data_IF_273389370450
#
_entry.id   IF_273389370450
#
_cell.length_a   1.000
_cell.length_b   1.000
_cell.length_c   1.000
_cell.angle_alpha   90.00
_cell.angle_beta   90.00
_cell.angle_gamma   90.00
#
_symmetry.space_group_name_H-M   'P 1'
#
loop_
_entity.id
_entity.type
_entity.pdbx_description
1 polymer ?
#
# COMPACT_ATOMS: atom_id res chain seq x y z
N UNK A 1 -5.97 22.02 47.54
CA UNK A 1 -7.57 22.63 47.20
C UNK A 1 -7.92 22.70 46.05
N UNK A 2 -8.52 21.54 45.22
CA UNK A 2 -9.38 21.55 44.04
C UNK A 2 -10.32 20.58 44.77
N UNK A 3 -11.76 21.05 44.67
CA UNK A 3 -13.02 20.03 45.21
C UNK A 3 -13.37 19.40 43.75
N UNK A 4 -13.68 18.18 44.04
CA UNK A 4 -14.97 17.65 42.71
C UNK A 4 -15.47 16.96 43.47
N UNK A 5 -16.86 17.52 43.66
CA UNK A 5 -17.92 16.81 44.45
C UNK A 5 -19.08 16.26 43.53
N UNK A 6 -19.72 15.25 43.45
CA UNK A 6 -20.37 15.18 42.59
C UNK A 6 -20.64 13.57 42.69
N UNK A 7 -21.50 12.56 43.62
CA UNK A 7 -23.09 12.16 43.74
C UNK A 7 -23.07 11.07 42.51
N UNK A 8 -23.25 9.99 42.34
CA UNK A 8 -24.24 9.05 43.96
C UNK A 8 -24.81 8.12 43.14
N UNK A 9 -24.12 6.77 43.43
CA UNK A 9 -25.26 5.59 43.49
C UNK A 9 -25.71 4.86 44.52
N UNK A 10 -26.74 4.33 44.54
CA UNK A 10 -27.51 3.70 45.16
C UNK A 10 -29.17 3.54 44.56
N UNK A 11 -30.01 2.34 44.54
CA UNK A 11 -29.88 1.24 44.55
C UNK A 11 -30.91 -0.40 44.12
N UNK A 12 -30.67 -1.24 44.06
CA UNK A 12 -31.47 -2.39 44.17
C UNK A 12 -32.33 -3.15 43.34
N UNK A 13 -32.39 -3.92 42.67
CA UNK A 13 -33.28 -5.25 42.98
C UNK A 13 -34.66 -5.86 42.87
N UNK A 14 -35.68 -6.27 42.98
CA UNK A 14 -35.08 -7.93 42.12
C UNK A 14 -35.89 -8.31 41.50
N UNK A 15 -35.59 -9.63 40.47
CA UNK A 15 -36.93 -10.70 40.23
C UNK A 15 -38.24 -11.02 40.29
N UNK A 16 -38.90 -11.18 39.09
CA UNK A 16 -40.00 -12.69 39.33
C UNK A 16 -40.35 -12.91 37.86
N UNK A 17 -40.02 -14.50 37.68
CA UNK A 17 -41.10 -15.40 37.53
C UNK A 17 -42.37 -15.02 36.48
N UNK A 18 -42.96 -16.03 35.96
CA UNK A 18 -44.15 -16.79 35.59
C UNK A 18 -44.47 -16.90 34.10
N UNK A 19 -44.53 -18.35 34.76
CA UNK A 19 -44.90 -19.67 33.79
C UNK A 19 -46.63 -19.41 33.57
N UNK A 20 -46.46 -19.12 31.85
CA UNK A 20 -48.33 -20.00 31.60
C UNK A 20 -48.54 -21.07 30.72
N UNK A 21 -49.11 -21.95 30.94
CA UNK A 21 -49.71 -22.99 29.65
C UNK A 21 -51.02 -22.45 29.25
N UNK A 22 -51.22 -22.40 28.17
CA UNK A 22 -52.64 -22.47 27.93
C UNK A 22 -52.86 -23.83 26.60
N UNK A 23 -53.41 -24.92 27.04
CA UNK A 23 -54.76 -25.50 25.89
C UNK A 23 -55.47 -25.12 25.12
N UNK A 24 -55.66 -25.31 23.77
CA UNK A 24 -56.75 -25.04 23.04
C UNK A 24 -57.34 -26.34 22.27
N UNK A 25 -58.02 -26.66 22.46
CA UNK A 25 -58.75 -27.98 21.78
C UNK A 25 -58.75 -27.75 20.18
N UNK A 26 -58.23 -29.08 19.45
CA UNK A 26 -59.36 -29.79 18.66
C UNK A 26 -60.15 -29.07 17.09
N UNK A 27 -59.10 -29.35 15.94
CA UNK A 27 -60.03 -29.52 14.56
C UNK A 27 -59.38 -30.94 14.52
N UNK A 28 -59.95 -31.82 13.90
CA UNK A 28 -59.43 -32.69 13.39
C UNK A 28 -59.92 -32.83 11.23
N UNK A 29 -58.82 -32.41 10.88
CA UNK A 29 -58.38 -32.34 9.68
C UNK A 29 -58.15 -33.51 9.02
N UNK A 30 -58.68 -33.92 7.63
CA UNK A 30 -58.22 -34.69 7.08
C UNK A 30 -57.14 -35.54 6.58
N UNK A 31 -56.01 -36.20 6.65
CA UNK A 31 -54.82 -36.68 6.34
C UNK A 31 -54.72 -36.47 4.68
N UNK A 32 -54.56 -35.46 3.81
CA UNK A 32 -53.94 -35.93 2.37
C UNK A 32 -52.37 -35.11 2.58
N UNK A 33 -51.72 -36.49 2.65
CA UNK A 33 -49.93 -35.60 2.60
C UNK A 33 -50.03 -34.60 1.46
N UNK A 34 -49.65 -33.84 1.38
CA UNK A 34 -48.92 -33.40 0.04
C UNK A 34 -47.28 -33.30 -0.10
N UNK A 35 -47.61 -34.43 -1.22
CA UNK A 35 -46.31 -34.22 -1.85
C UNK A 35 -45.55 -33.19 -1.86
N UNK A 36 -44.43 -32.97 -0.87
CA UNK A 36 -43.35 -31.84 -1.36
C UNK A 36 -43.09 -31.45 -2.43
N UNK A 37 -43.34 -30.47 -2.71
CA UNK A 37 -42.80 -30.04 -4.22
C UNK A 37 -40.97 -29.32 -4.27
N UNK A 38 -40.40 -30.20 -5.14
CA UNK A 38 -39.24 -29.45 -4.60
C UNK A 38 -39.11 -28.17 -4.73
N UNK A 39 -38.72 -27.26 -3.97
CA UNK A 39 -38.41 -25.94 -3.85
C UNK A 39 -37.06 -26.07 -4.19
N UNK A 40 -36.88 -25.31 -4.64
CA UNK A 40 -35.17 -24.80 -5.63
C UNK A 40 -34.91 -24.56 -3.93
N UNK A 41 -33.40 -25.08 -3.43
CA UNK A 41 -33.13 -24.81 -2.04
C UNK A 41 -32.89 -23.28 -2.53
N UNK A 42 -33.20 -22.34 -1.06
CA UNK A 42 -32.57 -21.84 -0.27
C UNK A 42 -30.93 -22.58 -0.12
N UNK A 43 -30.17 -21.60 -0.97
CA UNK A 43 -28.93 -21.73 -1.36
C UNK A 43 -28.51 -20.58 -1.20
N UNK A 44 -28.79 -19.62 0.13
CA UNK A 44 -28.03 -18.56 0.42
C UNK A 44 -27.23 -18.56 1.68
N UNK A 45 -26.95 -20.08 2.78
CA UNK A 45 -26.61 -19.86 3.80
C UNK A 45 -25.28 -20.50 3.65
N UNK A 46 -24.62 -21.14 2.69
CA UNK A 46 -23.48 -21.58 3.23
C UNK A 46 -22.34 -21.32 1.78
N UNK A 47 -22.66 -20.49 0.89
CA UNK A 47 -21.96 -20.18 -0.19
C UNK A 47 -20.49 -19.60 0.92
N UNK A 48 -19.55 -20.16 0.84
CA UNK A 48 -18.18 -19.57 0.98
C UNK A 48 -17.30 -20.00 -0.22
N UNK A 49 -17.62 -18.64 -0.88
CA UNK A 49 -16.66 -18.76 -2.17
C UNK A 49 -15.16 -19.05 -1.96
N UNK A 50 -14.14 -19.29 -2.88
CA UNK A 50 -13.43 -20.10 -3.10
C UNK A 50 -12.28 -19.15 -3.04
N UNK A 51 -11.50 -18.75 -1.85
CA UNK A 51 -10.93 -17.07 -1.61
C UNK A 51 -10.15 -16.66 -3.20
N UNK A 52 -10.17 -17.83 -3.99
CA UNK A 52 -9.36 -17.13 -5.37
C UNK A 52 -10.22 -16.52 -6.31
N UNK A 53 -11.73 -16.83 -6.05
CA UNK A 53 -12.30 -16.36 -6.92
C UNK A 53 -12.66 -14.75 -6.92
N UNK A 54 -12.93 -14.13 -5.38
CA UNK A 54 -13.46 -13.26 -5.15
C UNK A 54 -12.16 -12.14 -4.90
N UNK A 55 -11.06 -12.64 -4.91
CA UNK A 55 -9.81 -12.41 -4.72
C UNK A 55 -9.79 -11.55 -5.98
N UNK A 56 -10.33 -11.98 -7.64
CA UNK A 56 -9.88 -11.69 -8.92
C UNK A 56 -10.82 -10.02 -8.90
N UNK A 57 -12.07 -10.50 -8.06
CA UNK A 57 -13.26 -9.45 -8.69
C UNK A 57 -12.76 -8.29 -7.53
N UNK A 58 -11.93 -8.44 -6.23
CA UNK A 58 -11.70 -7.60 -4.98
C UNK A 58 -10.59 -6.73 -5.68
N UNK A 59 -10.39 -5.29 -5.96
CA UNK A 59 -9.51 -4.45 -6.75
C UNK A 59 -8.84 -4.22 -5.35
N UNK A 60 -9.01 -4.58 -4.04
CA UNK A 60 -8.53 -4.00 -2.50
C UNK A 60 -7.66 -5.54 -2.35
N UNK A 61 -7.75 -6.88 -2.53
CA UNK A 61 -7.26 -7.48 -2.08
C UNK A 61 -5.89 -7.54 -2.32
N UNK A 62 -5.45 -8.47 -1.00
CA UNK A 62 -3.70 -8.36 -1.32
C UNK A 62 -3.39 -8.95 -2.97
N UNK A 63 -2.30 -8.61 -3.56
CA UNK A 63 -1.56 -9.02 -5.03
C UNK A 63 -0.69 -10.04 -4.51
N UNK A 64 -0.53 -11.15 -5.22
CA UNK A 64 0.70 -11.92 -5.12
C UNK A 64 1.94 -11.48 -5.67
N UNK A 65 3.10 -10.63 -4.84
CA UNK A 65 3.67 -9.71 -5.29
C UNK A 65 4.83 -11.17 -5.13
N UNK A 66 5.62 -11.15 -6.46
CA UNK A 66 6.97 -12.52 -6.65
C UNK A 66 8.13 -10.88 -7.45
N UNK A 67 8.94 -10.54 -6.41
CA UNK A 67 9.74 -10.41 -7.09
C UNK A 67 11.13 -10.90 -8.09
N UNK A 68 11.01 -9.96 -9.13
CA UNK A 68 11.50 -10.55 -10.47
C UNK A 68 13.31 -10.39 -10.55
N UNK A 69 13.91 -11.03 -11.01
CA UNK A 69 15.68 -11.13 -10.85
C UNK A 69 16.04 -9.35 -11.26
N UNK A 70 16.72 -8.66 -10.27
CA UNK A 70 17.07 -6.71 -10.71
C UNK A 70 18.60 -7.24 -10.96
N UNK A 71 18.80 -6.89 -12.19
CA UNK A 71 19.79 -6.51 -13.00
C UNK A 71 20.67 -4.76 -11.96
N UNK A 72 21.74 -4.73 -11.96
CA UNK A 72 21.94 -3.22 -11.45
C UNK A 72 22.08 -2.39 -12.86
N UNK A 73 21.68 -0.97 -12.80
CA UNK A 73 21.97 -0.57 -13.51
C UNK A 73 23.15 0.34 -14.08
N UNK A 74 23.56 0.29 -15.56
CA UNK A 74 24.72 1.49 -15.16
C UNK A 74 24.89 2.43 -13.90
N UNK A 75 26.13 2.90 -14.08
CA UNK A 75 26.49 4.06 -12.97
C UNK A 75 26.19 5.53 -13.84
N UNK A 76 24.94 6.21 -12.66
CA UNK A 76 24.54 6.98 -12.97
C UNK A 76 25.12 7.93 -13.81
N UNK A 77 25.12 9.38 -14.69
CA UNK A 77 25.96 10.34 -15.24
C UNK A 77 25.49 11.60 -14.45
N UNK A 78 26.34 13.19 -15.01
CA UNK A 78 25.38 13.69 -14.19
C UNK A 78 24.36 14.34 -15.30
N UNK A 79 24.96 14.24 -16.67
CA UNK A 79 23.90 14.57 -17.92
C UNK A 79 22.40 13.77 -17.81
N UNK A 80 22.24 12.88 -17.23
CA UNK A 80 21.28 11.80 -17.50
C UNK A 80 20.34 12.37 -16.01
N UNK A 81 20.55 13.21 -15.14
CA UNK A 81 20.22 13.50 -13.87
C UNK A 81 18.76 14.09 -13.88
N UNK A 82 17.56 13.87 -13.20
CA UNK A 82 16.71 14.81 -13.47
C UNK A 82 16.21 15.45 -11.91
N UNK A 83 16.62 16.91 -12.00
CA UNK A 83 16.17 16.94 -10.14
C UNK A 83 14.67 16.79 -10.10
N UNK A 84 14.45 17.03 -8.75
CA UNK A 84 12.67 17.31 -8.42
C UNK A 84 12.98 17.77 -7.13
N UNK A 85 11.94 18.27 -6.97
CA UNK A 85 11.88 18.99 -5.43
C UNK A 85 11.13 18.01 -4.47
N UNK A 86 11.67 17.97 -2.91
CA UNK A 86 11.08 17.35 -1.81
C UNK A 86 10.45 17.77 -1.02
N UNK A 87 11.20 19.42 -0.48
CA UNK A 87 10.59 20.14 0.15
C UNK A 87 11.03 21.60 -0.08
N UNK A 88 10.20 22.89 0.21
CA UNK A 88 11.10 24.10 -0.32
C UNK A 88 11.94 24.54 0.96
N UNK A 89 11.96 24.10 1.70
CA UNK A 89 12.78 24.04 3.09
C UNK A 89 13.89 22.72 3.18
N UNK A 90 14.29 22.47 2.44
CA UNK A 90 15.36 21.35 2.52
C UNK A 90 17.04 21.56 2.02
N UNK A 91 17.79 21.10 2.46
CA UNK A 91 19.40 21.65 2.77
C UNK A 91 19.81 20.18 1.36
N UNK A 92 18.94 19.74 0.53
CA UNK A 92 19.59 18.30 0.14
C UNK A 92 19.21 18.77 -1.40
N UNK A 93 19.62 18.73 -2.23
CA UNK A 93 19.25 18.30 -3.20
C UNK A 93 19.09 17.14 -4.45
N UNK A 94 18.03 17.04 -5.21
CA UNK A 94 17.37 15.42 -5.51
C UNK A 94 17.69 15.41 -6.62
N UNK A 95 18.11 14.05 -7.15
CA UNK A 95 17.79 13.74 -8.56
C UNK A 95 17.53 12.47 -8.72
N UNK A 96 16.73 11.51 -9.92
CA UNK A 96 17.15 10.71 -10.39
C UNK A 96 17.59 10.37 -11.35
N UNK A 97 18.60 9.15 -11.39
CA UNK A 97 18.97 9.28 -13.42
C UNK A 97 17.77 8.42 -14.01
N UNK A 98 17.66 9.58 -15.38
CA UNK A 98 16.69 9.25 -16.50
C UNK A 98 16.80 7.79 -17.10
N UNK A 99 17.94 7.22 -16.98
CA UNK A 99 18.66 5.65 -17.61
C UNK A 99 18.25 4.65 -16.87
N UNK A 100 17.99 4.77 -15.46
CA UNK A 100 18.17 3.57 -14.59
C UNK A 100 16.32 3.12 -14.23
N UNK A 101 15.73 4.57 -14.92
CA UNK A 101 14.22 4.11 -14.79
C UNK A 101 13.40 3.20 -15.58
N UNK A 102 12.76 2.05 -14.70
CA UNK A 102 12.41 1.01 -15.15
C UNK A 102 11.11 0.89 -14.13
N UNK A 103 9.92 -0.17 -14.92
CA UNK A 103 8.87 -0.57 -14.14
C UNK A 103 8.98 -2.60 -14.50
N UNK A 104 9.24 -2.45 -13.82
CA UNK A 104 9.16 -4.35 -13.74
C UNK A 104 8.04 -4.84 -13.88
N UNK A 105 8.30 -6.15 -14.64
CA UNK A 105 6.78 -7.26 -14.88
C UNK A 105 5.82 -7.34 -13.32
N UNK A 106 6.62 -7.66 -11.78
CA UNK A 106 6.60 -7.49 -11.08
C UNK A 106 5.73 -6.35 -10.57
N UNK A 107 5.30 -4.87 -11.35
CA UNK A 107 4.79 -3.92 -11.23
C UNK A 107 5.95 -3.09 -10.41
N UNK A 108 7.02 -3.24 -9.63
CA UNK A 108 7.75 -2.62 -9.05
C UNK A 108 8.80 -0.86 -10.17
N UNK A 109 8.29 0.09 -9.04
CA UNK A 109 9.30 1.05 -10.18
C UNK A 109 10.49 1.13 -9.72
N UNK A 110 11.69 1.04 -10.39
CA UNK A 110 13.39 0.90 -10.43
C UNK A 110 14.05 2.14 -10.77
N UNK A 111 14.79 2.86 -9.94
CA UNK A 111 15.36 3.69 -10.09
C UNK A 111 16.73 4.13 -9.39
N UNK A 112 17.72 4.95 -9.56
CA UNK A 112 19.02 5.48 -8.92
C UNK A 112 18.71 6.67 -8.85
N UNK A 113 18.31 6.81 -7.45
CA UNK A 113 18.49 8.17 -6.32
C UNK A 113 19.85 8.69 -6.08
N UNK A 114 20.23 10.26 -6.61
CA UNK A 114 21.17 10.92 -6.02
C UNK A 114 20.70 12.10 -5.13
N UNK A 115 21.42 12.19 -3.83
CA UNK A 115 21.31 13.14 -3.11
C UNK A 115 22.18 13.81 -2.94
N UNK A 116 22.42 14.88 -2.91
CA UNK A 116 23.52 16.19 -2.51
C UNK A 116 23.44 17.01 -1.20
N UNK A 117 24.34 17.03 -0.56
CA UNK A 117 23.99 17.80 0.63
C UNK A 117 24.65 19.41 0.09
N UNK A 118 24.87 20.07 0.84
CA UNK A 118 25.07 21.30 0.82
C UNK A 118 26.86 21.48 0.99
N UNK A 119 27.18 20.32 1.64
CA UNK A 119 28.71 20.27 1.91
C UNK A 119 29.82 19.24 1.47
N UNK A 120 28.57 19.04 -0.07
CA UNK A 120 29.61 18.37 -0.90
C UNK A 120 29.24 16.75 -0.67
N UNK A 121 28.26 16.11 0.08
CA UNK A 121 28.01 15.10 0.39
C UNK A 121 27.46 14.48 -1.41
N UNK A 122 27.36 13.38 -1.28
CA UNK A 122 27.18 12.84 -2.53
C UNK A 122 26.32 11.30 -2.10
N UNK A 123 24.98 11.06 -1.94
CA UNK A 123 25.03 9.59 -1.75
C UNK A 123 24.40 9.53 -3.28
N UNK A 124 24.24 7.77 -3.36
CA UNK A 124 23.82 7.40 -4.85
C UNK A 124 22.94 5.92 -4.03
N UNK A 125 21.93 5.64 -4.62
CA UNK A 125 21.23 4.32 -4.17
C UNK A 125 20.53 4.00 -5.65
N UNK A 126 20.66 2.85 -5.41
CA UNK A 126 19.89 2.13 -6.33
C UNK A 126 18.30 1.44 -6.08
N UNK A 127 17.14 1.78 -6.31
CA UNK A 127 15.91 1.69 -5.48
C UNK A 127 14.72 0.89 -6.26
N UNK A 128 14.21 0.80 -5.22
CA UNK A 128 12.22 0.38 -5.88
C UNK A 128 11.25 1.23 -5.16
N UNK A 129 10.09 1.27 -5.84
CA UNK A 129 9.19 1.33 -5.21
C UNK A 129 7.91 0.47 -5.51
N UNK A 130 7.18 -0.09 -4.72
CA UNK A 130 6.04 -0.65 -4.73
C UNK A 130 5.15 -0.11 -4.61
N UNK A 131 4.32 0.73 -5.57
CA UNK A 131 2.77 0.91 -5.88
C UNK A 131 1.50 0.45 -4.82
N UNK A 132 1.36 -0.75 -5.16
CA UNK A 132 0.26 -1.45 -4.71
C UNK A 132 0.37 -1.62 -3.09
N UNK A 133 1.39 -1.61 -2.28
CA UNK A 133 1.57 -1.83 -1.43
C UNK A 133 2.38 -0.39 -0.32
N UNK A 134 2.65 0.67 -1.41
CA UNK A 134 3.47 1.83 -0.67
C UNK A 134 4.65 1.68 0.09
N UNK A 135 5.74 0.77 -0.66
CA UNK A 135 7.10 0.31 -0.12
C UNK A 135 8.27 0.46 -0.86
N UNK A 136 8.63 0.54 -0.14
CA UNK A 136 10.57 0.97 -0.63
C UNK A 136 11.65 -0.06 -0.57
N UNK A 137 12.20 -0.48 -1.39
CA UNK A 137 13.58 -1.06 -1.09
C UNK A 137 15.00 -0.83 -1.87
N UNK A 138 15.84 -1.02 -0.96
CA UNK A 138 17.36 -0.48 -1.88
C UNK A 138 18.04 -1.87 -2.05
N UNK A 139 18.19 -1.57 -3.52
CA UNK A 139 19.11 -2.49 -3.54
C UNK A 139 20.34 -2.53 -4.09
N UNK A 140 21.54 -1.31 -4.07
CA UNK A 140 22.94 -1.77 -4.04
C UNK A 140 22.40 0.73 -3.38
N UNK A 141 23.86 0.65 -3.36
CA UNK A 141 24.78 1.72 -3.02
C UNK A 141 26.07 2.27 -3.70
N UNK A 142 26.33 3.44 -4.30
CA UNK A 142 27.20 3.70 -5.07
C UNK A 142 28.04 4.90 -3.96
N UNK A 143 29.43 4.21 -3.04
CA UNK A 143 29.99 5.23 -2.15
C UNK A 143 30.75 6.41 -3.34
N UNK A 144 31.08 7.19 -2.62
CA UNK A 144 31.65 8.27 -3.92
C UNK A 144 33.41 7.66 -3.70
N UNK A 145 33.79 8.37 -5.13
CA UNK A 145 34.64 7.26 -5.70
C UNK A 145 34.66 6.04 -6.50
N UNK A 146 33.39 5.28 -6.06
CA UNK A 146 33.71 3.53 -6.21
C UNK A 146 33.14 3.39 -7.82
N UNK A 147 33.75 2.37 -8.30
CA UNK A 147 33.39 1.90 -9.67
C UNK A 147 32.72 0.90 -9.80
N UNK A 148 31.76 0.87 -9.32
CA UNK A 148 31.02 -0.30 -8.31
C UNK A 148 29.61 -0.12 -7.26
N UNK A 149 28.78 -0.53 -7.94
CA UNK A 149 27.46 -0.78 -7.07
C UNK A 149 28.27 -2.10 -5.94
N UNK A 150 27.79 -1.54 -4.69
CA UNK A 150 27.69 -2.12 -3.45
C UNK A 150 26.22 -2.61 -2.87
N UNK A 151 26.23 -3.98 -3.12
CA UNK A 151 24.89 -4.54 -2.96
C UNK A 151 24.32 -4.57 -1.23
N UNK A 152 23.24 -3.85 -1.20
CA UNK A 152 22.59 -4.01 -0.07
C UNK A 152 22.52 -5.83 0.34
N UNK A 153 23.19 -6.16 1.06
CA UNK A 153 23.17 -7.31 1.83
C UNK A 153 21.75 -8.20 2.60
N UNK A 154 21.07 -7.12 2.92
CA UNK A 154 19.39 -7.02 3.45
C UNK A 154 18.49 -6.96 2.26
N UNK A 155 18.76 -7.29 0.84
CA UNK A 155 18.03 -7.20 -0.37
C UNK A 155 17.13 -8.77 -0.83
N UNK A 156 17.74 -9.70 0.43
CA UNK A 156 16.52 -10.95 0.79
C UNK A 156 14.97 -10.23 0.91
N UNK A 157 14.44 -11.60 0.89
CA UNK A 157 12.54 -10.73 0.58
C UNK A 157 11.78 -10.62 1.99
N UNK A 158 12.21 -9.90 3.11
CA UNK A 158 11.77 -8.65 3.95
C UNK A 158 12.44 -7.15 3.52
N UNK A 159 13.39 -7.06 2.89
CA UNK A 159 13.99 -5.65 2.67
C UNK A 159 13.59 -4.28 1.74
N UNK A 160 12.18 -4.86 2.14
CA UNK A 160 10.83 -3.86 1.59
C UNK A 160 10.03 -3.16 2.95
N UNK A 161 10.55 -1.74 2.80
CA UNK A 161 10.22 -0.75 3.99
C UNK A 161 8.95 -0.06 3.77
N UNK A 162 7.83 -0.11 4.81
CA UNK A 162 7.02 1.24 4.23
C UNK A 162 7.49 2.50 4.05
N UNK A 163 6.92 3.52 3.02
CA UNK A 163 7.23 4.73 2.82
C UNK A 163 6.13 5.64 3.95
N UNK A 164 7.11 6.30 4.75
CA UNK A 164 6.46 7.04 5.94
C UNK A 164 5.41 8.50 4.78
N UNK A 165 4.55 8.76 5.58
CA UNK A 165 3.53 9.58 4.71
C UNK A 165 4.31 11.17 5.20
N UNK A 166 4.54 11.59 5.99
CA UNK A 166 5.75 13.30 5.79
C UNK A 166 6.89 12.55 7.05
N UNK A 167 7.75 12.82 6.07
CA UNK A 167 9.06 13.16 7.25
C UNK A 167 10.18 14.24 6.56
N UNK A 168 10.76 15.30 6.69
CA UNK A 168 11.46 16.05 6.51
C UNK A 168 12.39 15.55 5.10
N UNK A 169 12.78 14.77 4.52
CA UNK A 169 13.61 13.79 3.61
C UNK A 169 13.53 12.58 3.23
N UNK A 170 11.41 12.57 2.85
CA UNK A 170 11.54 11.53 2.67
C UNK A 170 11.01 11.42 0.82
N UNK A 171 12.49 11.91 0.50
CA UNK A 171 12.45 11.91 -1.24
C UNK A 171 11.63 10.52 -2.17
N UNK A 172 11.74 9.57 -1.84
CA UNK A 172 11.16 8.30 -1.96
C UNK A 172 9.62 8.54 -2.18
N UNK A 173 9.42 8.91 -1.11
CA UNK A 173 8.02 9.05 -0.66
C UNK A 173 7.04 10.59 -1.62
N UNK A 174 8.11 11.22 -2.19
CA UNK A 174 7.97 12.08 -3.05
C UNK A 174 7.52 12.11 -4.28
N UNK A 175 8.39 11.17 -4.50
CA UNK A 175 8.50 10.63 -6.21
C UNK A 175 7.87 9.65 -6.41
N UNK A 176 7.23 8.53 -5.26
CA UNK A 176 6.11 7.64 -5.41
C UNK A 176 5.03 8.02 -5.41
N UNK A 177 4.95 9.35 -4.89
CA UNK A 177 3.15 10.21 -5.27
C UNK A 177 3.22 11.07 -6.04
N UNK A 178 4.11 11.87 -6.43
CA UNK A 178 3.76 12.78 -7.23
C UNK A 178 4.20 12.04 -8.76
N UNK A 179 5.30 11.21 -9.25
CA UNK A 179 5.72 10.43 -10.48
C UNK A 179 5.89 8.75 -10.51
N UNK A 180 5.70 8.26 -10.01
CA UNK A 180 6.32 7.08 -9.92
C UNK A 180 4.80 6.03 -9.95
N UNK A 181 3.86 6.39 -9.15
CA UNK A 181 2.44 5.35 -8.97
C UNK A 181 1.20 6.17 -9.23
N UNK A 182 0.42 5.53 -9.91
CA UNK A 182 -1.03 5.49 -9.98
C UNK A 182 -1.89 5.06 -9.46
N UNK A 183 -2.90 5.50 -7.60
CA UNK A 183 -3.49 4.58 -7.30
C UNK A 183 -2.69 3.33 -6.91
N UNK A 184 -2.90 2.07 -6.92
CA UNK A 184 -2.06 0.71 -6.93
C UNK A 184 -0.94 0.44 -7.86
N UNK A 185 -0.76 1.12 -9.08
CA UNK A 185 -0.12 0.48 -10.08
C UNK A 185 1.37 1.66 -10.32
N UNK A 186 2.08 1.25 -11.12
CA UNK A 186 3.06 1.93 -11.91
C UNK A 186 2.53 3.39 -13.05
N UNK A 187 2.44 4.98 -12.17
CA UNK A 187 2.04 5.57 -13.30
C UNK A 187 2.84 5.42 -14.82
N UNK A 188 2.01 4.11 -15.59
CA UNK A 188 2.46 4.40 -16.81
C UNK A 188 3.86 3.82 -17.27
N UNK A 189 4.46 3.90 -18.07
CA UNK A 189 5.85 3.41 -18.65
C UNK A 189 7.21 4.03 -17.76
N UNK A 190 7.99 3.67 -17.79
CA UNK A 190 9.67 4.13 -17.21
C UNK A 190 9.36 5.87 -18.37
N UNK A 191 9.32 5.33 -19.83
CA UNK A 191 9.30 6.64 -20.70
C UNK A 191 8.17 7.90 -20.29
N UNK A 192 7.16 7.71 -19.56
CA UNK A 192 6.34 8.23 -19.38
C UNK A 192 6.37 9.57 -18.34
N UNK A 193 6.91 8.10 -16.84
CA UNK A 193 7.48 8.89 -15.80
C UNK A 193 8.98 9.21 -16.14
N UNK A 194 9.93 9.17 -16.80
CA UNK A 194 11.07 10.06 -17.21
C UNK A 194 10.29 11.21 -17.48
N UNK A 195 9.29 11.65 -18.41
CA UNK A 195 8.62 12.38 -18.93
C UNK A 195 8.29 13.28 -18.33
N UNK A 196 7.41 12.81 -17.74
CA UNK A 196 7.05 13.64 -16.07
C UNK A 196 7.58 14.39 -15.27
N UNK A 197 8.83 13.89 -14.85
CA UNK A 197 10.24 14.03 -13.99
C UNK A 197 10.74 15.20 -14.87
N UNK A 198 11.10 15.28 -16.36
CA UNK A 198 11.44 16.13 -16.66
C UNK A 198 10.62 17.54 -17.03
N UNK A 199 9.54 17.54 -17.19
CA UNK A 199 8.44 18.66 -17.52
C UNK A 199 7.82 19.07 -16.39
N UNK A 200 8.62 18.56 -15.06
CA UNK A 200 8.64 19.15 -13.30
C UNK A 200 6.79 18.93 -13.34
N UNK A 201 6.19 17.96 -13.83
CA UNK A 201 4.72 18.19 -13.47
C UNK A 201 4.44 17.18 -12.43
N UNK A 202 4.42 17.06 -11.39
CA UNK A 202 4.15 16.35 -10.27
C UNK A 202 2.70 16.22 -10.55
N UNK A 203 2.19 14.74 -10.62
CA UNK A 203 0.78 14.52 -10.48
C UNK A 203 0.17 15.25 -9.74
N UNK A 204 -1.05 15.95 -9.80
CA UNK A 204 -1.88 16.80 -8.62
C UNK A 204 -2.40 15.47 -8.11
N UNK A 205 -2.20 15.50 -7.01
CA UNK A 205 -2.06 14.35 -6.11
C UNK A 205 -3.73 14.20 -6.05
N UNK A 206 -4.17 13.12 -6.68
CA UNK A 206 -5.60 12.72 -6.04
C UNK A 206 -6.33 12.43 -4.53
N UNK A 207 -4.66 12.58 -3.48
CA UNK A 207 -5.02 12.59 -2.12
C UNK A 207 -4.83 14.21 -2.19
N UNK A 208 -5.96 15.28 -1.98
CA UNK A 208 -6.22 16.32 -1.46
C UNK A 208 -6.84 15.87 -0.29
N UNK A 209 -6.32 16.69 0.63
CA UNK A 209 -6.73 16.43 2.25
C UNK A 209 -8.13 16.46 3.06
#
# INVERSE_FOLDING_TARGET
MIEFAGRGLRPSLPAACLLAATLCLGLVGCASKPTPQPQPADEAENYTPPKKEWSILDPFAPKDFKEVEVPLPALPRDADLITFEVSPAGNFNFAVDAKSVSVGADGAVRYTAVVTGASGMRNVSFEAVRCDTFQRKMYATLPKGATDWVRNRSDDREGWTQLAGISRNNYAGTLAKDFMCEGRGAAGTAQEIVRDLRGEAPRKSAIQR
#
